data_IF_151597096986
#
_entry.id   IF_151597096986
#
_cell.length_a   1.000
_cell.length_b   1.000
_cell.length_c   1.000
_cell.angle_alpha   90.00
_cell.angle_beta   90.00
_cell.angle_gamma   90.00
#
_symmetry.space_group_name_H-M   'P 1'
#
loop_
_entity.id
_entity.type
_entity.pdbx_description
1 polymer ?
#
# COMPACT_ATOMS: atom_id res chain seq x y z
N UNK A 1 8.25 -18.24 34.03
CA UNK A 1 7.84 -17.39 33.10
C UNK A 1 7.80 -18.49 31.73
N UNK A 2 8.15 -19.69 31.82
CA UNK A 2 8.39 -20.04 30.03
C UNK A 2 6.64 -20.52 29.65
N UNK A 3 6.01 -21.18 30.87
CA UNK A 3 4.75 -21.76 30.22
C UNK A 3 3.56 -21.10 30.19
N UNK A 4 3.45 -19.26 30.14
CA UNK A 4 2.43 -18.73 30.11
C UNK A 4 2.68 -18.34 28.61
N UNK A 5 3.78 -18.64 27.93
CA UNK A 5 3.78 -17.75 26.29
C UNK A 5 3.07 -19.19 25.45
N UNK A 6 3.08 -20.60 26.00
CA UNK A 6 2.83 -21.45 25.17
C UNK A 6 0.82 -21.25 25.44
N UNK A 7 0.58 -21.00 26.45
CA UNK A 7 -0.86 -20.89 26.40
C UNK A 7 -1.54 -19.55 25.77
N UNK A 8 -1.07 -18.48 25.42
CA UNK A 8 -1.39 -17.28 24.47
C UNK A 8 -1.31 -17.77 23.14
N UNK A 9 -0.28 -18.39 22.75
CA UNK A 9 0.13 -19.09 21.33
C UNK A 9 -0.95 -20.24 21.02
N UNK A 10 -1.70 -20.51 22.08
CA UNK A 10 -2.64 -21.77 21.95
C UNK A 10 -4.28 -21.11 21.49
N UNK A 11 -4.71 -20.74 22.53
CA UNK A 11 -5.88 -19.58 21.91
C UNK A 11 -5.77 -19.01 21.13
N UNK A 12 -4.97 -18.48 20.53
CA UNK A 12 -4.86 -17.50 18.88
C UNK A 12 -5.38 -18.03 17.92
N UNK A 13 -5.61 -19.54 17.57
CA UNK A 13 -6.34 -20.22 16.63
C UNK A 13 -7.38 -20.02 16.44
N UNK A 14 -8.13 -19.01 17.32
CA UNK A 14 -9.86 -18.96 17.07
C UNK A 14 -9.78 -17.63 16.50
N UNK A 15 -9.26 -17.17 16.12
CA UNK A 15 -9.12 -15.44 15.77
C UNK A 15 -9.12 -16.03 13.84
N UNK A 16 -11.16 -15.37 13.94
CA UNK A 16 -11.81 -15.55 12.31
C UNK A 16 -10.74 -14.66 11.43
N UNK A 17 -9.65 -15.11 10.27
CA UNK A 17 -9.43 -13.98 9.44
C UNK A 17 -10.51 -13.12 8.92
N UNK A 18 -10.31 -11.97 9.22
CA UNK A 18 -11.72 -11.24 8.03
C UNK A 18 -11.12 -10.15 7.08
N UNK A 19 -10.89 -10.47 6.12
CA UNK A 19 -11.09 -9.73 4.59
C UNK A 19 -11.70 -8.50 4.87
N UNK A 20 -11.21 -7.24 4.77
CA UNK A 20 -11.34 -5.85 4.90
C UNK A 20 -12.54 -5.61 3.73
N UNK A 21 -13.41 -5.57 4.35
CA UNK A 21 -14.69 -5.15 2.66
C UNK A 21 -15.30 -4.02 3.02
N UNK A 22 -15.12 -3.21 2.40
CA UNK A 22 -16.20 -1.82 2.51
C UNK A 22 -17.28 -1.50 1.91
N UNK A 23 -18.05 -1.96 2.65
CA UNK A 23 -19.43 -2.16 2.19
C UNK A 23 -19.65 -0.81 2.03
N UNK A 24 -21.07 -0.41 1.82
CA UNK A 24 -22.07 1.06 1.19
C UNK A 24 -21.71 2.22 2.42
N UNK A 25 -21.96 1.42 3.59
CA UNK A 25 -21.80 2.82 4.47
C UNK A 25 -20.06 3.24 4.88
N UNK A 26 -19.33 2.06 4.78
CA UNK A 26 -18.25 2.73 5.28
C UNK A 26 -17.46 3.64 3.83
N UNK A 27 -18.56 3.36 2.35
CA UNK A 27 -17.75 4.13 1.52
C UNK A 27 -18.22 5.75 1.16
N UNK A 28 -19.52 5.14 1.98
CA UNK A 28 -20.52 6.34 2.04
C UNK A 28 -20.12 7.75 3.23
N UNK A 29 -18.93 6.81 4.61
CA UNK A 29 -18.64 8.01 5.46
C UNK A 29 -17.39 8.51 5.66
N UNK A 30 -16.40 8.61 4.46
CA UNK A 30 -15.48 9.23 3.90
C UNK A 30 -15.61 10.40 3.71
N UNK A 31 -14.92 11.63 4.74
CA UNK A 31 -15.70 12.95 4.77
C UNK A 31 -14.91 14.01 3.61
N UNK A 32 -13.37 13.34 3.44
CA UNK A 32 -12.62 14.27 2.47
C UNK A 32 -12.87 14.12 1.20
N UNK A 33 -14.05 13.94 0.99
CA UNK A 33 -14.73 13.87 -0.12
C UNK A 33 -13.90 13.16 -1.77
N UNK A 34 -12.34 12.90 -1.21
CA UNK A 34 -11.47 12.48 -2.08
C UNK A 34 -10.69 10.78 -1.93
N UNK A 35 -11.45 10.07 -1.98
CA UNK A 35 -11.13 8.67 -1.66
C UNK A 35 -11.53 7.81 -2.61
N UNK A 36 -11.01 6.11 -2.84
CA UNK A 36 -11.13 4.96 -3.51
C UNK A 36 -10.55 4.29 -2.72
N UNK A 37 -11.30 2.79 -2.93
CA UNK A 37 -11.06 1.90 -2.02
C UNK A 37 -10.71 0.82 -3.14
N UNK A 38 -9.82 -0.47 -2.77
CA UNK A 38 -9.49 -1.36 -3.78
C UNK A 38 -9.80 -2.84 -3.06
N UNK A 39 -10.32 -3.63 -3.46
CA UNK A 39 -9.96 -5.22 -3.17
C UNK A 39 -8.79 -5.77 -2.53
N UNK A 40 -8.98 -6.81 -2.14
CA UNK A 40 -7.58 -7.79 -1.99
C UNK A 40 -6.64 -8.21 -3.24
N UNK A 41 -7.38 -8.02 -4.64
CA UNK A 41 -6.86 -8.34 -5.87
C UNK A 41 -6.61 -6.59 -6.52
N UNK A 42 -6.59 -5.96 -6.13
CA UNK A 42 -6.40 -4.57 -6.32
C UNK A 42 -7.63 -3.72 -7.57
N UNK A 43 -8.35 -4.69 -7.52
CA UNK A 43 -9.84 -4.07 -8.22
C UNK A 43 -10.45 -2.82 -7.50
N UNK A 44 -11.04 -1.88 -7.97
CA UNK A 44 -11.83 -0.53 -7.34
C UNK A 44 -13.34 -1.41 -7.06
N UNK A 45 -13.26 -0.82 -5.70
CA UNK A 45 -15.12 -0.34 -5.75
C UNK A 45 -16.17 -0.15 -6.15
N UNK A 46 -17.31 -0.06 -6.60
CA UNK A 46 -18.10 0.60 -7.11
C UNK A 46 -18.03 2.03 -6.32
N UNK A 47 -19.32 3.02 -6.73
CA UNK A 47 -19.76 4.15 -6.21
C UNK A 47 -20.54 3.78 -4.61
N UNK A 48 -20.50 4.52 -3.84
CA UNK A 48 -21.56 4.21 -2.79
C UNK A 48 -22.63 3.78 -3.40
N UNK A 49 -23.51 4.47 -4.10
CA UNK A 49 -24.49 4.14 -4.45
C UNK A 49 -25.20 2.62 -4.74
N UNK A 50 -23.85 1.60 -5.65
CA UNK A 50 -23.72 0.53 -5.82
C UNK A 50 -23.51 -0.39 -4.29
N UNK A 51 -24.80 -1.39 -3.87
CA UNK A 51 -24.58 -2.49 -2.81
C UNK A 51 -23.62 -3.13 -2.86
N UNK A 52 -22.37 -3.59 -2.11
CA UNK A 52 -21.21 -4.94 -1.93
C UNK A 52 -21.47 -5.48 -0.66
N UNK A 53 -22.49 -6.51 -0.77
CA UNK A 53 -22.40 -7.55 0.21
C UNK A 53 -20.96 -8.41 1.08
N UNK A 54 -21.19 -7.86 1.98
CA UNK A 54 -20.19 -8.50 2.54
C UNK A 54 -19.92 -9.94 3.02
N UNK A 55 -21.06 -10.51 3.68
CA UNK A 55 -20.88 -11.71 3.41
C UNK A 55 -20.92 -12.67 2.00
N UNK A 56 -21.77 -11.94 1.08
CA UNK A 56 -22.04 -12.44 -0.46
C UNK A 56 -20.40 -12.40 -1.11
N UNK A 57 -19.70 -11.42 -1.34
CA UNK A 57 -18.29 -11.36 -0.78
C UNK A 57 -17.51 -12.46 -0.57
N UNK A 58 -17.28 -12.19 0.58
CA UNK A 58 -16.72 -13.40 1.09
C UNK A 58 -17.26 -14.66 0.97
N UNK A 59 -17.93 -15.36 0.46
CA UNK A 59 -18.78 -16.61 -0.08
C UNK A 59 -19.55 -16.76 1.01
N UNK A 60 -19.98 -16.11 2.33
CA UNK A 60 -20.42 -16.88 3.48
C UNK A 60 -21.83 -17.53 2.74
N UNK A 61 -21.90 -18.97 3.11
CA UNK A 61 -23.03 -19.64 2.78
C UNK A 61 -22.84 -20.52 1.22
N UNK A 62 -21.79 -20.49 0.59
CA UNK A 62 -21.55 -21.30 -0.63
C UNK A 62 -21.12 -22.35 -0.39
N UNK A 63 -21.16 -23.33 -1.14
CA UNK A 63 -20.12 -24.29 -1.14
C UNK A 63 -18.68 -24.26 -1.21
N UNK A 64 -18.13 -25.17 -0.78
CA UNK A 64 -16.82 -25.24 -0.53
C UNK A 64 -16.23 -25.24 -2.14
N UNK A 65 -16.76 -26.19 -3.10
CA UNK A 65 -16.70 -26.12 -4.06
C UNK A 65 -16.80 -24.65 -5.45
N UNK A 66 -17.24 -23.68 -4.66
CA UNK A 66 -17.74 -22.18 -5.63
C UNK A 66 -16.41 -21.05 -4.78
N UNK A 67 -15.83 -21.53 -3.83
CA UNK A 67 -14.86 -20.03 -3.05
C UNK A 67 -13.38 -20.93 -3.18
N UNK A 68 -12.80 -20.43 -4.03
CA UNK A 68 -10.96 -20.74 -4.25
C UNK A 68 -10.32 -19.39 -3.28
N UNK A 69 -9.38 -19.65 -2.69
CA UNK A 69 -8.57 -18.31 -2.38
C UNK A 69 -8.38 -17.49 -3.10
N UNK A 70 -7.98 -17.63 -4.25
CA UNK A 70 -8.08 -16.95 -5.17
C UNK A 70 -9.60 -16.04 -5.64
N UNK A 71 -10.24 -16.68 -5.41
CA UNK A 71 -11.98 -15.66 -5.46
C UNK A 71 -11.71 -14.79 -4.41
N UNK A 72 -11.81 -15.66 -3.01
CA UNK A 72 -12.74 -15.58 -1.66
C UNK A 72 -12.25 -13.95 -1.54
N UNK A 73 -13.28 -13.06 -1.23
CA UNK A 73 -13.34 -11.57 -1.17
C UNK A 73 -12.94 -10.80 -2.23
N UNK A 74 -13.09 -11.41 -2.97
CA UNK A 74 -12.69 -10.27 -4.52
C UNK A 74 -13.94 -9.55 -5.10
N UNK A 75 -14.11 -8.65 -5.38
CA UNK A 75 -15.44 -7.90 -6.19
C UNK A 75 -15.53 -8.78 -7.31
N UNK A 76 -14.32 -9.14 -8.55
CA UNK A 76 -14.97 -9.50 -9.59
C UNK A 76 -15.41 -11.32 -9.24
N UNK A 77 -14.81 -11.96 -8.33
CA UNK A 77 -15.70 -13.40 -8.63
C UNK A 77 -16.96 -12.66 -7.46
N UNK A 78 -17.75 -11.52 -6.82
CA UNK A 78 -18.86 -11.39 -5.97
C UNK A 78 -19.56 -11.19 -7.43
N UNK A 79 -19.30 -9.97 -8.34
CA UNK A 79 -19.84 -9.68 -9.37
C UNK A 79 -20.17 -10.50 -10.08
N UNK A 80 -19.53 -11.98 -10.68
CA UNK A 80 -19.26 -12.74 -11.82
C UNK A 80 -20.53 -13.68 -11.14
N UNK A 81 -20.66 -13.45 -9.88
CA UNK A 81 -21.91 -14.38 -9.05
C UNK A 81 -23.15 -13.89 -9.30
N UNK A 82 -23.06 -12.72 -9.11
CA UNK A 82 -24.39 -11.76 -8.99
C UNK A 82 -25.02 -11.60 -10.98
N UNK A 83 -23.41 -11.53 -11.58
CA UNK A 83 -24.25 -11.71 -13.02
C UNK A 83 -24.81 -12.84 -13.57
N UNK A 84 -24.66 -13.90 -13.10
CA UNK A 84 -25.16 -15.51 -13.33
C UNK A 84 -26.73 -15.75 -12.66
N UNK A 85 -26.42 -15.19 -11.65
CA UNK A 85 -28.06 -15.22 -11.02
C UNK A 85 -28.76 -14.33 -11.29
N UNK A 86 -28.49 -12.97 -12.12
CA UNK A 86 -29.20 -11.95 -12.92
C UNK A 86 -29.41 -11.00 -11.28
N UNK A 87 -29.12 -11.29 -10.32
CA UNK A 87 -29.11 -10.04 -9.61
C UNK A 87 -29.14 -8.38 -9.71
N UNK A 88 -29.79 -7.86 -9.17
CA UNK A 88 -29.90 -6.27 -8.93
C UNK A 88 -28.35 -5.32 -9.19
N UNK A 89 -27.64 -5.96 -8.33
CA UNK A 89 -26.24 -5.60 -7.72
C UNK A 89 -25.33 -5.12 -9.32
N UNK A 90 -25.20 -6.23 -10.02
CA UNK A 90 -24.32 -6.77 -11.17
C UNK A 90 -25.05 -5.06 -12.32
N UNK A 91 -26.43 -5.00 -12.64
CA UNK A 91 -27.08 -4.43 -12.78
C UNK A 91 -26.40 -2.58 -12.98
N UNK A 92 -26.60 -2.63 -11.82
CA UNK A 92 -26.78 -1.10 -10.80
C UNK A 92 -25.37 -0.78 -11.21
N UNK A 93 -24.40 -1.98 -11.15
CA UNK A 93 -23.09 -1.53 -10.83
C UNK A 93 -22.48 -1.25 -12.15
N UNK A 94 -23.01 -1.77 -13.48
CA UNK A 94 -23.49 -1.27 -15.06
C UNK A 94 -23.72 -0.10 -15.47
N UNK A 95 -25.25 0.47 -14.46
CA UNK A 95 -25.36 1.86 -14.40
C UNK A 95 -24.92 2.67 -14.16
N UNK A 96 -23.98 2.42 -13.09
CA UNK A 96 -23.57 3.34 -11.67
C UNK A 96 -22.16 4.29 -12.64
N UNK A 97 -21.87 2.94 -13.61
CA UNK A 97 -20.33 3.57 -14.27
C UNK A 97 -20.90 3.77 -15.74
N UNK A 98 -22.01 3.81 -15.70
CA UNK A 98 -22.27 3.86 -17.47
C UNK A 98 -22.14 2.79 -18.41
N UNK A 99 -21.81 1.99 -18.01
CA UNK A 99 -21.43 0.70 -19.28
C UNK A 99 -22.29 0.13 -19.58
N UNK A 100 -22.36 0.21 -21.14
CA UNK A 100 -23.77 -1.04 -21.22
C UNK A 100 -22.88 -2.07 -21.58
N UNK A 101 -23.80 -3.37 -21.31
CA UNK A 101 -23.46 -4.81 -21.26
C UNK A 101 -23.33 -5.22 -22.48
N UNK A 102 -22.41 -5.74 -22.74
CA UNK A 102 -22.23 -6.89 -23.81
C UNK A 102 -22.97 -7.78 -24.08
N UNK A 103 -23.46 -8.84 -22.54
CA UNK A 103 -23.22 -10.04 -22.74
C UNK A 103 -22.28 -10.67 -22.19
N UNK A 104 -21.15 -10.61 -22.07
CA UNK A 104 -19.78 -10.82 -21.78
C UNK A 104 -19.16 -10.46 -20.37
N UNK A 105 -19.57 -11.36 -19.41
CA UNK A 105 -19.34 -10.37 -17.82
C UNK A 105 -17.70 -10.59 -17.74
N UNK A 106 -16.45 -11.12 -18.71
CA UNK A 106 -15.01 -10.29 -18.36
C UNK A 106 -15.14 -8.92 -19.22
N UNK A 107 -15.69 -9.10 -20.52
CA UNK A 107 -15.75 -7.84 -21.30
C UNK A 107 -15.64 -6.72 -20.64
N UNK A 108 -17.51 -7.09 -19.92
CA UNK A 108 -17.59 -5.64 -19.33
C UNK A 108 -17.61 -5.35 -17.95
N UNK A 109 -16.50 -6.62 -17.20
CA UNK A 109 -16.02 -6.23 -15.93
C UNK A 109 -14.79 -5.61 -16.29
N UNK A 110 -14.27 -5.69 -17.26
CA UNK A 110 -12.54 -4.83 -17.47
C UNK A 110 -13.21 -2.74 -18.09
N UNK A 111 -14.37 -2.96 -18.39
CA UNK A 111 -14.68 -1.85 -19.28
C UNK A 111 -15.53 -1.14 -17.34
N UNK A 112 -15.88 -1.89 -16.72
CA UNK A 112 -16.35 -1.03 -15.55
C UNK A 112 -15.18 -0.73 -14.40
N UNK A 113 -14.08 -1.70 -14.54
CA UNK A 113 -13.01 -1.28 -14.26
C UNK A 113 -12.26 0.03 -14.57
N UNK A 114 -12.41 -0.06 -15.79
CA UNK A 114 -11.96 1.09 -16.61
C UNK A 114 -12.24 2.30 -16.26
N UNK A 115 -13.63 2.29 -16.22
CA UNK A 115 -14.14 4.09 -15.99
C UNK A 115 -14.09 4.11 -14.27
N UNK A 116 -13.87 3.28 -13.67
CA UNK A 116 -14.00 3.54 -12.21
C UNK A 116 -12.10 4.26 -12.07
N UNK A 117 -11.21 3.85 -12.80
CA UNK A 117 -9.88 4.11 -12.70
C UNK A 117 -9.55 5.15 -13.46
N UNK A 118 -10.72 5.88 -14.74
CA UNK A 118 -11.10 6.96 -15.60
C UNK A 118 -11.18 7.95 -14.32
N UNK A 119 -12.08 7.41 -13.06
CA UNK A 119 -12.77 8.52 -12.45
C UNK A 119 -11.71 8.93 -11.68
N UNK A 120 -10.98 7.99 -10.68
CA UNK A 120 -10.20 8.23 -9.77
C UNK A 120 -9.05 9.35 -10.17
N UNK A 121 -8.41 8.65 -11.26
CA UNK A 121 -7.55 9.65 -12.60
C UNK A 121 -7.81 10.93 -12.47
N UNK A 122 -9.31 11.39 -13.01
CA UNK A 122 -10.01 12.33 -13.06
C UNK A 122 -9.81 13.50 -11.94
N UNK A 123 -10.15 12.96 -11.06
CA UNK A 123 -9.59 13.85 -9.75
C UNK A 123 -8.55 13.59 -9.20
N UNK A 124 -7.45 12.77 -9.74
CA UNK A 124 -5.91 13.40 -9.35
C UNK A 124 -5.64 14.59 -10.69
N UNK A 125 -6.09 14.28 -11.77
CA UNK A 125 -6.20 15.30 -12.93
C UNK A 125 -6.38 16.45 -12.96
N UNK A 126 -7.29 16.55 -12.22
CA UNK A 126 -8.31 17.83 -12.00
C UNK A 126 -7.05 18.80 -10.96
N UNK A 127 -6.48 18.59 -10.18
CA UNK A 127 -5.59 19.04 -9.05
C UNK A 127 -4.85 19.09 -9.23
N UNK A 128 -3.92 18.21 -10.85
CA UNK A 128 -2.28 18.50 -11.02
C UNK A 128 -1.38 19.62 -10.95
N UNK A 129 -2.37 20.85 -10.68
CA UNK A 129 -1.69 22.20 -10.37
C UNK A 129 -1.50 22.47 -8.85
N UNK A 130 -1.91 21.67 -8.19
CA UNK A 130 -2.05 21.37 -6.72
C UNK A 130 -0.87 20.55 -6.12
N UNK A 131 -0.55 20.59 -5.01
CA UNK A 131 0.10 19.19 -4.73
C UNK A 131 -0.36 18.37 -4.22
N UNK A 132 -0.46 17.12 -4.45
CA UNK A 132 -1.69 15.98 -4.29
C UNK A 132 -1.18 15.13 -3.10
N UNK A 133 -1.36 14.77 -1.99
CA UNK A 133 -0.96 14.25 -1.18
C UNK A 133 -2.19 12.67 -1.18
N UNK A 134 -1.09 11.37 -1.71
CA UNK A 134 -2.02 10.27 -1.35
C UNK A 134 -1.46 9.64 0.20
N UNK A 135 -2.29 9.07 0.47
CA UNK A 135 -2.71 8.71 2.13
C UNK A 135 -3.03 6.83 1.70
N UNK A 136 -2.02 6.36 2.05
CA UNK A 136 -1.92 4.76 2.02
C UNK A 136 -2.04 3.88 3.72
N UNK A 137 -3.06 3.23 3.99
CA UNK A 137 -2.96 2.83 5.49
C UNK A 137 -2.30 1.10 5.39
N UNK A 138 -1.87 0.96 6.18
CA UNK A 138 -1.51 -0.32 6.67
C UNK A 138 -2.26 -1.47 6.96
N UNK A 139 -1.74 -2.97 7.27
CA UNK A 139 -2.51 -4.06 7.41
C UNK A 139 -3.10 -3.91 8.77
N UNK A 140 -4.05 -5.01 9.05
CA UNK A 140 -4.31 -5.11 10.53
C UNK A 140 -5.16 -4.09 10.85
N UNK A 141 -6.10 -3.57 10.19
CA UNK A 141 -6.94 -2.56 10.34
C UNK A 141 -8.07 -2.27 10.07
N UNK A 142 -9.39 -2.38 10.40
CA UNK A 142 -11.10 -1.95 10.10
C UNK A 142 -11.27 -1.26 9.29
N UNK A 143 -11.99 -0.49 8.81
CA UNK A 143 -12.71 0.76 8.33
C UNK A 143 -12.42 1.89 9.20
N UNK A 144 -13.49 1.79 10.51
CA UNK A 144 -12.88 2.60 11.89
C UNK A 144 -11.65 2.84 12.38
N UNK A 145 -11.12 1.87 12.36
CA UNK A 145 -9.37 1.89 13.01
C UNK A 145 -8.40 2.67 12.02
N UNK A 146 -9.27 2.87 10.37
CA UNK A 146 -8.15 3.36 9.74
C UNK A 146 -8.75 4.74 9.16
N UNK A 147 -10.02 5.55 9.18
CA UNK A 147 -10.35 6.48 9.15
C UNK A 147 -10.40 7.18 10.52
N UNK A 148 -10.34 7.16 11.90
CA UNK A 148 -9.60 7.16 13.10
C UNK A 148 -8.93 7.97 12.96
N UNK A 149 -7.32 7.52 12.56
CA UNK A 149 -5.99 8.25 11.91
C UNK A 149 -6.28 9.19 10.47
N UNK A 150 -6.54 8.70 10.08
CA UNK A 150 -6.86 9.57 7.97
C UNK A 150 -7.47 10.48 8.53
N UNK A 151 -8.38 10.42 9.04
CA UNK A 151 -9.31 11.34 8.87
C UNK A 151 -8.14 12.99 9.75
N UNK A 152 -7.80 12.51 10.99
CA UNK A 152 -6.79 13.55 11.77
C UNK A 152 -5.47 13.98 11.16
N UNK A 153 -5.29 13.27 10.45
CA UNK A 153 -3.92 13.28 9.30
C UNK A 153 -4.40 14.11 8.54
N UNK A 154 -5.58 14.35 7.49
CA UNK A 154 -6.32 14.84 6.72
C UNK A 154 -5.99 16.61 7.00
N UNK A 155 -6.94 16.62 8.48
CA UNK A 155 -7.39 17.52 9.28
C UNK A 155 -6.00 18.58 9.69
N UNK A 156 -4.71 17.98 9.98
CA UNK A 156 -3.83 18.20 10.27
C UNK A 156 -2.86 18.48 8.83
N UNK A 157 -2.93 18.35 7.67
CA UNK A 157 -2.70 18.77 6.74
C UNK A 157 -3.48 19.92 5.93
N UNK A 158 -4.45 19.94 6.00
CA UNK A 158 -4.88 21.02 5.74
C UNK A 158 -5.20 22.59 6.34
N UNK A 159 -4.84 22.17 7.79
CA UNK A 159 -4.66 23.14 9.03
C UNK A 159 -3.37 23.91 8.21
N UNK A 160 -2.31 22.83 8.31
CA UNK A 160 -0.88 23.08 7.87
C UNK A 160 -0.65 23.87 6.66
N UNK A 161 -1.32 23.32 5.79
CA UNK A 161 -1.12 23.08 4.08
C UNK A 161 -2.27 23.14 3.30
N UNK A 162 -3.12 23.99 3.06
CA UNK A 162 -4.77 24.31 2.84
C UNK A 162 -4.84 24.01 1.58
N UNK A 163 -3.81 24.37 0.75
CA UNK A 163 -4.05 24.01 -1.09
C UNK A 163 -3.11 22.55 -1.43
N UNK A 164 -3.21 21.64 -0.30
CA UNK A 164 -3.16 20.28 -0.46
C UNK A 164 -4.52 19.40 -0.80
N UNK A 165 -4.55 19.17 -1.65
CA UNK A 165 -5.36 17.79 -2.36
C UNK A 165 -5.49 16.67 -1.78
N UNK A 166 -5.83 16.16 -0.86
CA UNK A 166 -5.53 14.70 0.00
C UNK A 166 -6.22 13.43 -0.51
N UNK A 167 -5.62 12.78 -0.84
CA UNK A 167 -6.65 11.29 -1.54
C UNK A 167 -6.09 10.09 -0.62
N UNK A 168 -7.36 9.80 -0.28
CA UNK A 168 -7.20 8.39 0.50
C UNK A 168 -7.60 7.66 -0.30
N UNK A 169 -6.45 6.49 0.07
CA UNK A 169 -6.61 5.00 -0.60
C UNK A 169 -7.16 3.86 0.38
N UNK A 170 -8.15 3.33 0.75
CA UNK A 170 -8.61 2.23 1.42
C UNK A 170 -8.15 0.53 0.90
N UNK A 171 -7.58 0.26 1.53
CA UNK A 171 -7.62 -1.46 0.63
C UNK A 171 -7.35 -2.87 1.71
N UNK A 172 -7.42 -3.74 1.28
CA UNK A 172 -7.82 -5.10 1.77
C UNK A 172 -6.17 -5.56 2.59
N UNK A 173 -6.08 -4.98 3.25
CA UNK A 173 -4.85 -5.42 4.27
C UNK A 173 -5.04 -6.49 5.42
N UNK A 174 -6.46 -6.90 5.12
CA UNK A 174 -7.05 -7.93 6.33
C UNK A 174 -6.97 -7.23 7.46
N UNK A 175 -8.14 -7.97 8.53
CA UNK A 175 -8.16 -7.53 10.24
C UNK A 175 -8.23 -9.61 10.92
N UNK A 176 -7.14 -9.19 11.81
CA UNK A 176 -7.19 -10.31 12.57
C UNK A 176 -7.02 -9.97 14.25
N UNK A 177 -6.57 -11.15 14.87
CA UNK A 177 -5.91 -10.30 16.09
C UNK A 177 -5.13 -9.06 16.74
N UNK A 178 -4.68 -8.75 17.21
CA UNK A 178 -3.70 -7.57 17.74
C UNK A 178 -2.51 -7.84 17.38
N UNK A 179 -1.63 -8.77 17.25
CA UNK A 179 -0.56 -9.24 16.92
C UNK A 179 -0.61 -10.10 15.03
N UNK A 180 -1.60 -9.76 14.44
CA UNK A 180 -1.50 -10.08 13.46
C UNK A 180 -1.21 -11.39 12.56
N UNK A 181 -1.29 -12.24 13.98
CA UNK A 181 -0.32 -13.50 13.56
C UNK A 181 -1.47 -14.27 12.93
N UNK A 182 -1.25 -15.11 11.76
CA UNK A 182 -1.87 -15.86 10.99
C UNK A 182 -2.60 -15.36 9.19
N UNK A 183 -2.63 -13.80 9.54
CA UNK A 183 -3.36 -12.81 8.70
C UNK A 183 -1.76 -12.58 7.61
N UNK A 184 -0.79 -12.32 8.40
CA UNK A 184 0.40 -11.68 7.68
C UNK A 184 0.80 -12.04 6.58
N UNK A 185 0.86 -13.28 6.31
CA UNK A 185 1.43 -14.17 5.01
C UNK A 185 0.45 -13.64 4.23
N UNK A 186 -0.55 -13.50 4.37
CA UNK A 186 -1.98 -13.56 3.22
C UNK A 186 -1.53 -11.93 2.74
N UNK A 187 -1.83 -11.56 3.92
CA UNK A 187 -1.14 -9.88 3.49
C UNK A 187 -0.35 -9.45 2.97
N UNK A 188 1.06 -10.05 2.54
CA UNK A 188 2.01 -10.06 2.03
C UNK A 188 1.50 -9.98 0.33
N UNK A 189 0.28 -11.03 0.15
CA UNK A 189 -0.10 -11.68 -1.50
C UNK A 189 -0.82 -10.65 -1.84
N UNK A 190 -1.46 -9.55 -1.10
CA UNK A 190 -2.90 -8.60 -1.55
C UNK A 190 -1.66 -7.24 -1.54
N UNK A 191 -1.00 -6.88 -1.03
CA UNK A 191 -0.36 -5.83 -1.40
C UNK A 191 0.35 -5.53 -2.11
N UNK A 192 0.80 -6.39 -2.91
CA UNK A 192 1.60 -5.69 -4.30
C UNK A 192 0.49 -6.22 -5.70
N UNK A 193 -0.71 -7.11 -5.17
CA UNK A 193 -1.80 -6.86 -6.38
C UNK A 193 -2.20 -5.86 -6.41
N UNK A 194 -2.86 -5.51 -5.04
CA UNK A 194 -3.27 -3.71 -4.73
C UNK A 194 -2.31 -2.78 -5.49
N UNK A 195 -0.79 -3.09 -5.26
CA UNK A 195 0.01 -2.39 -5.54
C UNK A 195 0.15 -2.11 -7.27
N UNK A 196 0.16 -3.39 -8.10
CA UNK A 196 -0.30 -3.13 -9.56
C UNK A 196 -1.51 -2.45 -9.88
N UNK A 197 -2.69 -2.68 -9.06
CA UNK A 197 -4.02 -2.17 -9.09
C UNK A 197 -3.39 -0.09 -9.29
N UNK A 198 -3.15 -0.10 -8.28
CA UNK A 198 -2.59 1.26 -7.79
C UNK A 198 -1.75 2.19 -9.22
N UNK A 199 -0.73 1.16 -9.62
CA UNK A 199 0.13 1.40 -10.77
C UNK A 199 -0.50 2.05 -12.05
N UNK A 200 -2.11 1.63 -12.37
CA UNK A 200 -2.49 2.01 -13.63
C UNK A 200 -3.10 2.58 -13.10
N UNK A 201 -3.65 3.43 -12.08
CA UNK A 201 -3.81 4.58 -11.93
C UNK A 201 -2.87 5.55 -12.16
N UNK A 202 -1.84 5.84 -11.41
CA UNK A 202 -0.51 6.27 -11.60
C UNK A 202 0.20 6.66 -12.66
N UNK A 203 0.04 5.35 -14.00
CA UNK A 203 0.30 5.50 -15.18
C UNK A 203 -0.58 6.35 -15.82
N UNK A 204 -2.03 7.09 -15.18
CA UNK A 204 -2.51 7.85 -16.05
C UNK A 204 -2.32 9.28 -15.88
N UNK A 205 -2.18 9.47 -14.52
CA UNK A 205 -1.35 10.90 -13.88
C UNK A 205 -0.65 11.87 -14.34
N UNK A 206 -1.53 12.87 -14.34
CA UNK A 206 -0.68 14.06 -15.05
C UNK A 206 1.12 14.11 -15.41
N UNK A 207 1.75 14.02 -16.05
CA UNK A 207 3.24 13.91 -16.01
C UNK A 207 3.95 15.17 -14.70
N UNK A 208 3.15 16.47 -15.06
CA UNK A 208 3.41 17.29 -13.67
C UNK A 208 2.99 17.74 -12.52
N UNK A 209 1.99 16.45 -12.40
CA UNK A 209 1.26 16.81 -10.73
C UNK A 209 2.19 16.47 -10.07
N UNK A 210 2.30 17.10 -8.34
CA UNK A 210 3.04 17.36 -7.95
C UNK A 210 2.59 16.27 -6.56
N UNK A 211 2.86 14.93 -6.80
CA UNK A 211 2.78 13.73 -6.24
C UNK A 211 3.56 13.56 -4.81
N UNK A 212 2.80 13.12 -3.66
CA UNK A 212 2.85 13.29 -2.71
C UNK A 212 2.57 11.66 -2.20
N UNK A 213 3.39 10.56 -1.72
CA UNK A 213 2.53 9.42 -0.72
C UNK A 213 2.97 9.32 0.44
N UNK A 214 2.29 9.45 1.06
CA UNK A 214 2.47 9.00 2.67
C UNK A 214 2.32 7.48 3.09
N UNK A 215 2.54 6.73 3.18
CA UNK A 215 2.39 5.11 3.49
C UNK A 215 2.78 5.12 4.95
N UNK A 216 2.11 4.25 5.59
CA UNK A 216 2.22 3.74 6.89
C UNK A 216 2.31 2.23 6.58
N UNK A 217 3.36 1.60 7.67
CA UNK A 217 3.16 0.22 7.81
C UNK A 217 3.90 -0.96 6.42
N UNK A 218 2.75 -1.46 6.05
CA UNK A 218 2.58 -2.75 4.94
C UNK A 218 2.30 -1.91 3.88
N UNK A 219 1.53 -1.06 3.66
CA UNK A 219 1.57 0.11 2.40
C UNK A 219 2.73 0.34 1.68
N UNK A 220 4.11 0.19 2.49
CA UNK A 220 5.42 0.33 1.73
C UNK A 220 5.68 -0.51 0.82
N UNK A 221 5.12 -2.03 0.52
CA UNK A 221 4.86 -3.14 -0.22
C UNK A 221 4.22 -2.68 -1.24
N UNK A 222 2.65 -2.33 -0.74
CA UNK A 222 1.65 -1.57 -1.92
C UNK A 222 2.33 -0.63 -2.85
N UNK A 223 2.50 0.28 -2.26
CA UNK A 223 3.35 1.70 -2.84
C UNK A 223 4.86 0.97 -3.27
N UNK A 224 5.83 0.07 -2.88
CA UNK A 224 7.14 -0.52 -3.90
C UNK A 224 6.49 -1.06 -5.07
N UNK A 225 5.16 -1.94 -4.90
CA UNK A 225 5.05 -2.66 -6.11
C UNK A 225 4.20 -1.69 -6.92
N UNK A 226 3.23 -0.48 -6.42
CA UNK A 226 2.89 0.08 -7.62
C UNK A 226 4.13 1.32 -8.47
N UNK A 227 5.07 1.49 -7.38
CA UNK A 227 6.45 2.22 -8.50
C UNK A 227 7.37 1.28 -9.18
N UNK A 228 7.30 0.13 -8.95
CA UNK A 228 9.09 -0.61 -9.53
C UNK A 228 8.32 -2.02 -9.68
N UNK A 229 9.31 -2.76 -9.72
CA UNK A 229 9.05 -4.47 -10.29
C UNK A 229 9.59 -4.76 -8.96
N UNK A 230 8.23 -5.51 -8.24
CA UNK A 230 8.27 -5.88 -7.07
C UNK A 230 8.11 -7.90 -7.16
N UNK A 231 8.39 -8.27 -8.22
CA UNK A 231 8.36 -9.77 -8.68
C UNK A 231 9.36 -10.31 -7.33
N UNK A 232 10.44 -9.74 -6.82
CA UNK A 232 11.06 -10.59 -6.14
C UNK A 232 10.29 -10.55 -4.89
N UNK A 233 9.05 -9.97 -4.42
CA UNK A 233 8.03 -10.20 -3.26
C UNK A 233 7.49 -11.59 -3.29
N UNK A 234 7.42 -11.90 -4.89
CA UNK A 234 6.72 -13.42 -5.20
C UNK A 234 7.38 -14.60 -5.40
N UNK A 235 9.13 -14.41 -5.09
CA UNK A 235 9.91 -16.02 -5.32
C UNK A 235 9.78 -16.53 -3.82
N UNK A 236 8.98 -17.80 -3.82
CA UNK A 236 8.39 -18.65 -3.04
C UNK A 236 7.35 -18.91 -3.01
N UNK A 237 6.05 -18.67 -3.94
CA UNK A 237 4.77 -18.69 -3.83
C UNK A 237 4.74 -19.85 -5.00
N UNK A 238 3.58 -20.73 -4.28
CA UNK A 238 3.37 -21.36 -5.80
C UNK A 238 1.70 -20.99 -5.92
N UNK A 239 1.41 -21.51 -7.06
CA UNK A 239 0.09 -20.93 -7.37
C UNK A 239 0.10 -20.69 -8.84
N UNK A 240 -1.56 -20.24 -9.72
CA UNK A 240 -1.60 -19.56 -10.76
C UNK A 240 -2.16 -18.53 -10.61
N UNK A 241 -2.42 -18.00 -9.06
CA UNK A 241 -2.85 -16.87 -9.09
C UNK A 241 -1.47 -15.42 -8.87
N UNK A 242 0.09 -16.73 -8.71
CA UNK A 242 1.24 -15.58 -8.58
C UNK A 242 2.34 -15.47 -10.07
N UNK A 243 1.59 -16.60 -10.52
CA UNK A 243 2.01 -16.50 -12.35
C UNK A 243 2.18 -15.11 -12.97
N UNK A 244 0.43 -14.87 -13.23
CA UNK A 244 -0.01 -13.31 -13.28
C UNK A 244 0.60 -12.44 -12.81
N UNK A 245 0.64 -12.17 -11.05
CA UNK A 245 1.35 -11.49 -10.71
C UNK A 245 3.10 -11.37 -10.89
N UNK A 246 3.23 -12.23 -11.16
CA UNK A 246 4.59 -12.36 -11.32
C UNK A 246 4.82 -11.45 -12.39
N UNK A 247 4.06 -11.68 -13.74
CA UNK A 247 4.26 -11.54 -14.99
C UNK A 247 3.83 -9.96 -15.39
N UNK A 248 2.93 -9.14 -14.00
CA UNK A 248 2.61 -8.15 -13.98
C UNK A 248 3.81 -7.20 -13.38
N UNK A 249 4.66 -7.99 -12.84
CA UNK A 249 5.61 -7.08 -11.49
C UNK A 249 6.69 -6.44 -12.35
N UNK A 250 7.07 -6.83 -12.83
CA UNK A 250 8.18 -6.04 -14.35
C UNK A 250 8.18 -5.74 -15.49
N UNK A 251 6.48 -5.99 -15.97
CA UNK A 251 5.72 -5.28 -17.07
C UNK A 251 6.25 -3.71 -17.44
N UNK A 252 6.97 -3.36 -18.81
CA UNK A 252 7.49 -2.68 -19.19
C UNK A 252 5.98 -2.06 -20.15
N UNK A 253 4.97 -2.48 -20.75
CA UNK A 253 4.06 -2.07 -21.78
C UNK A 253 2.91 -2.70 -21.34
N UNK A 254 1.64 -1.83 -22.03
CA UNK A 254 0.55 -2.17 -21.47
C UNK A 254 -0.19 -1.18 -20.19
N UNK A 255 -1.39 -2.11 -19.49
CA UNK A 255 -1.60 -0.63 -18.45
C UNK A 255 -1.43 -1.04 -16.87
N UNK A 256 -0.47 -2.31 -17.03
CA UNK A 256 0.49 -2.95 -15.62
C UNK A 256 1.97 -2.09 -15.78
N UNK A 257 2.26 -1.56 -16.86
CA UNK A 257 3.40 -0.92 -17.07
C UNK A 257 3.89 0.02 -15.60
N UNK A 258 4.97 -0.09 -15.58
CA UNK A 258 5.55 0.55 -14.46
C UNK A 258 5.59 2.05 -14.59
N UNK A 259 5.22 2.73 -14.05
CA UNK A 259 5.03 4.69 -14.25
C UNK A 259 6.20 5.12 -15.20
N UNK A 260 5.86 6.28 -15.79
CA UNK A 260 7.21 6.66 -16.29
C UNK A 260 6.60 8.50 -16.77
N UNK A 261 5.73 8.82 -16.21
CA UNK A 261 5.02 9.93 -16.46
C UNK A 261 5.56 10.87 -14.48
N UNK A 262 5.61 10.28 -13.70
CA UNK A 262 5.62 10.71 -12.80
C UNK A 262 6.85 11.54 -11.91
N UNK A 263 7.44 12.77 -12.71
CA UNK A 263 8.23 13.17 -12.73
C UNK A 263 8.74 14.24 -11.18
N UNK A 264 7.70 14.57 -10.34
CA UNK A 264 7.57 15.25 -9.69
C UNK A 264 7.02 14.48 -8.17
N UNK A 265 7.70 13.58 -8.00
CA UNK A 265 7.13 12.48 -6.56
C UNK A 265 7.89 12.29 -5.56
N UNK A 266 7.35 12.82 -4.37
CA UNK A 266 8.11 12.49 -3.07
C UNK A 266 7.18 10.81 -2.53
N UNK A 267 8.03 10.13 -1.35
CA UNK A 267 7.31 9.14 -1.02
C UNK A 267 7.88 9.10 0.52
N UNK A 268 7.20 9.60 1.44
CA UNK A 268 7.15 9.16 2.80
C UNK A 268 6.82 7.50 3.19
N UNK A 269 7.83 6.59 3.89
CA UNK A 269 7.08 5.46 4.38
C UNK A 269 7.32 5.36 5.81
N UNK A 270 6.02 5.49 6.68
CA UNK A 270 6.43 5.45 8.14
C UNK A 270 6.79 4.06 8.71
N UNK A 271 7.76 3.39 9.56
CA UNK A 271 7.55 2.13 9.43
C UNK A 271 7.61 1.20 8.62
N UNK A 272 8.15 1.18 7.65
CA UNK A 272 7.72 0.38 6.27
C UNK A 272 8.68 -0.87 6.85
N UNK A 273 7.10 -1.74 7.09
CA UNK A 273 6.82 -3.17 7.44
C UNK A 273 7.25 -4.38 5.77
N UNK A 274 8.48 -3.92 5.66
CA UNK A 274 9.39 -4.64 4.25
C UNK A 274 10.87 -5.14 4.66
N UNK A 275 11.07 -6.11 3.55
CA UNK A 275 12.55 -6.24 3.83
C UNK A 275 13.27 -4.86 3.21
N UNK A 276 14.61 -4.95 3.65
CA UNK A 276 15.22 -3.83 3.15
C UNK A 276 15.73 -3.97 1.85
N UNK A 277 15.79 -5.09 1.48
CA UNK A 277 15.70 -5.26 -0.21
C UNK A 277 14.41 -5.31 -0.84
N UNK A 278 13.01 -4.39 -0.55
CA UNK A 278 11.82 -4.03 -1.47
C UNK A 278 12.30 -3.70 -2.92
N UNK A 279 13.55 -2.23 -2.69
CA UNK A 279 14.15 -1.67 -4.25
C UNK A 279 14.68 -2.38 -4.73
N UNK A 280 15.16 -4.19 -4.52
CA UNK A 280 16.60 -4.48 -5.41
C UNK A 280 16.30 -4.89 -6.54
N UNK A 281 14.95 -4.32 -7.25
CA UNK A 281 14.78 -4.94 -8.74
C UNK A 281 13.89 -3.52 -9.49
N UNK A 282 14.89 -2.30 -8.71
CA UNK A 282 14.47 -1.02 -9.52
C UNK A 282 15.34 -0.63 -10.57
N UNK A 283 16.57 -1.25 -10.14
CA UNK A 283 17.51 -1.15 -11.53
C UNK A 283 17.46 -2.52 -12.06
N UNK A 284 17.44 -2.46 -13.57
CA UNK A 284 17.90 -3.71 -14.45
C UNK A 284 19.43 -4.18 -13.78
N UNK A 285 19.67 -4.94 -13.35
CA UNK A 285 21.08 -5.47 -13.07
C UNK A 285 21.24 -7.20 -14.39
N UNK A 286 20.59 -6.82 -15.35
CA UNK A 286 20.68 -8.08 -16.25
C UNK A 286 22.39 -7.21 -17.14
N UNK A 287 23.18 -8.61 -17.07
CA UNK A 287 24.63 -8.49 -17.18
C UNK A 287 24.15 -8.11 -19.36
N UNK A 288 23.17 -8.67 -19.27
CA UNK A 288 23.09 -8.05 -21.15
C UNK A 288 22.52 -6.99 -21.45
N UNK A 289 21.95 -5.86 -20.85
CA UNK A 289 21.71 -4.57 -21.08
C UNK A 289 22.55 -3.17 -20.19
N UNK A 290 23.47 -2.98 -20.99
CA UNK A 290 24.65 -1.87 -20.47
C UNK A 290 23.70 -0.80 -20.68
N UNK A 291 22.46 -0.50 -20.74
CA UNK A 291 21.49 0.59 -20.58
C UNK A 291 21.21 0.93 -18.68
N UNK A 292 20.91 1.97 -18.68
CA UNK A 292 21.12 2.56 -17.23
C UNK A 292 19.23 2.41 -16.88
N UNK A 293 18.44 1.32 -17.86
CA UNK A 293 17.51 1.01 -17.35
C UNK A 293 16.61 0.52 -16.27
N UNK A 294 16.10 2.00 -15.79
CA UNK A 294 15.26 1.73 -14.26
C UNK A 294 14.04 1.14 -14.82
N UNK A 295 13.71 -0.34 -13.67
CA UNK A 295 12.82 -0.93 -13.69
C UNK A 295 12.21 -0.79 -12.27
N UNK A 296 11.66 0.67 -12.36
CA UNK A 296 11.14 1.79 -11.06
C UNK A 296 11.05 2.97 -11.42
N UNK A 297 10.38 3.57 -10.81
CA UNK A 297 10.02 5.12 -10.81
C UNK A 297 10.70 5.13 -9.33
N UNK A 298 12.16 5.87 -9.17
CA UNK A 298 13.08 6.58 -8.59
C UNK A 298 12.13 8.11 -8.04
N UNK A 299 11.69 8.27 -6.69
CA UNK A 299 11.06 9.08 -6.28
C UNK A 299 11.95 10.31 -6.29
N UNK A 300 12.04 11.41 -6.46
CA UNK A 300 13.05 12.54 -6.25
C UNK A 300 13.12 12.55 -4.42
N UNK A 301 12.50 12.38 -3.77
CA UNK A 301 12.85 12.18 -2.30
C UNK A 301 12.03 10.56 -1.74
N UNK A 302 12.43 10.05 -1.03
CA UNK A 302 12.19 8.99 -0.38
C UNK A 302 12.87 8.96 1.27
N UNK A 303 11.61 9.44 1.54
CA UNK A 303 11.96 9.57 2.99
C UNK A 303 11.13 8.53 3.72
N UNK A 304 12.28 7.80 4.83
CA UNK A 304 12.25 6.34 5.60
C UNK A 304 12.00 6.52 6.84
N UNK A 305 10.77 6.85 7.49
CA UNK A 305 10.70 7.13 8.97
C UNK A 305 10.64 5.44 9.55
N UNK A 306 11.88 5.38 10.62
CA UNK A 306 12.04 4.02 11.11
C UNK A 306 12.33 4.45 12.40
N UNK A 307 12.32 3.02 13.40
CA UNK A 307 12.10 3.36 14.73
C UNK A 307 12.50 1.91 15.53
N UNK A 308 13.62 1.35 15.86
CA UNK A 308 13.95 0.13 16.90
C UNK A 308 13.07 -0.06 17.49
N UNK A 309 11.92 0.57 17.89
CA UNK A 309 11.19 0.23 19.17
C UNK A 309 9.87 0.19 18.80
N UNK A 310 9.71 0.11 17.43
CA UNK A 310 8.10 -0.52 16.60
C UNK A 310 7.84 -1.48 17.22
N UNK A 311 6.87 -1.52 18.34
CA UNK A 311 6.41 -3.23 18.54
C UNK A 311 6.06 -4.19 17.55
N UNK A 312 5.48 -3.82 16.19
CA UNK A 312 5.31 -4.87 15.65
C UNK A 312 6.13 -5.37 14.05
N UNK A 313 6.77 -3.91 13.58
CA UNK A 313 7.92 -4.19 12.64
C UNK A 313 9.21 -4.86 13.81
N UNK A 314 9.74 -4.73 15.15
CA UNK A 314 10.05 -5.56 15.78
C UNK A 314 9.85 -7.08 16.40
N UNK A 315 9.05 -7.17 16.29
CA UNK A 315 7.53 -8.35 16.01
C UNK A 315 8.04 -8.70 17.58
N UNK A 316 8.13 -7.45 18.74
CA UNK A 316 8.48 -7.78 20.30
C UNK A 316 9.67 -8.19 20.03
N UNK A 317 9.98 -9.23 20.27
CA UNK A 317 11.21 -10.13 20.93
C UNK A 317 11.81 -11.09 19.89
N UNK A 318 11.30 -10.78 18.49
CA UNK A 318 11.85 -12.15 17.37
C UNK A 318 12.87 -11.54 16.62
N UNK A 319 13.62 -11.61 15.74
CA UNK A 319 14.19 -11.36 14.76
C UNK A 319 13.07 -10.63 13.75
N UNK A 320 13.41 -9.25 13.22
CA UNK A 320 12.45 -8.77 12.25
C UNK A 320 12.49 -9.91 11.01
N UNK A 321 13.44 -10.46 10.66
CA UNK A 321 13.13 -11.64 9.39
C UNK A 321 13.29 -13.71 10.19
N UNK A 322 12.14 -13.31 11.18
CA UNK A 322 12.15 -14.56 12.00
C UNK A 322 11.37 -15.27 10.72
N UNK A 323 11.80 -16.70 10.30
CA UNK A 323 11.16 -17.74 9.45
C UNK A 323 9.80 -17.67 9.86
N UNK A 324 8.62 -17.78 8.83
CA UNK A 324 7.39 -17.87 9.01
C UNK A 324 6.96 -16.25 9.14
N UNK A 325 7.39 -15.47 10.24
CA UNK A 325 6.63 -14.08 9.93
C UNK A 325 7.03 -13.11 9.07
N UNK A 326 7.30 -13.57 7.67
CA UNK A 326 7.70 -12.42 6.66
C UNK A 326 9.18 -11.65 7.24
N UNK A 327 9.24 -10.25 6.27
CA UNK A 327 10.44 -9.50 6.76
C UNK A 327 10.04 -8.14 6.59
N UNK A 328 10.15 -7.61 8.19
CA UNK A 328 9.60 -6.39 8.68
C UNK A 328 10.81 -5.10 8.80
N UNK A 329 12.44 -5.96 8.63
CA UNK A 329 13.48 -5.41 8.86
C UNK A 329 13.67 -3.78 8.49
N UNK A 330 12.85 -3.14 7.47
CA UNK A 330 13.39 -2.03 6.87
C UNK A 330 13.11 -0.80 8.08
N UNK A 331 12.36 -0.74 8.77
CA UNK A 331 11.65 -0.09 9.70
C UNK A 331 12.74 -0.11 10.82
N UNK A 332 13.30 -1.35 11.53
CA UNK A 332 13.72 -1.68 12.77
C UNK A 332 15.44 -1.61 12.31
N UNK A 333 16.07 -1.66 11.19
CA UNK A 333 17.31 -1.68 10.65
C UNK A 333 17.79 -0.23 10.27
N UNK A 334 17.27 0.99 10.39
CA UNK A 334 17.48 2.55 9.95
C UNK A 334 19.26 2.36 8.76
N UNK A 335 20.35 2.04 9.50
CA UNK A 335 21.40 1.83 9.10
C UNK A 335 21.97 1.01 7.44
N UNK A 336 21.06 -0.35 7.68
CA UNK A 336 21.20 -1.46 6.51
C UNK A 336 20.07 -1.21 5.86
N UNK A 337 19.07 -0.68 5.90
CA UNK A 337 17.50 0.13 5.33
C UNK A 337 18.62 1.13 4.59
N UNK A 338 19.03 2.10 4.99
CA UNK A 338 19.05 3.50 4.16
C UNK A 338 20.75 2.99 3.34
N UNK A 339 21.59 2.35 3.36
CA UNK A 339 22.65 1.90 2.86
C UNK A 339 22.16 0.79 1.44
N UNK A 340 21.62 -0.20 1.79
CA UNK A 340 20.42 -1.38 0.47
C UNK A 340 19.59 -0.27 -0.15
N UNK A 341 18.74 0.43 0.67
CA UNK A 341 17.75 1.28 -0.38
C UNK A 341 19.03 2.39 -1.66
N UNK A 342 19.87 3.03 -0.73
CA UNK A 342 20.93 3.80 -1.61
C UNK A 342 21.68 3.41 -2.67
N UNK A 343 22.13 1.79 -2.43
CA UNK A 343 22.70 1.36 -3.34
C UNK A 343 21.53 0.90 -4.72
N UNK A 344 20.24 0.57 -3.95
CA UNK A 344 19.48 0.08 -5.24
C UNK A 344 18.77 1.35 -6.05
N UNK A 345 18.38 2.31 -5.10
CA UNK A 345 18.12 3.72 -6.17
C UNK A 345 19.18 5.07 -6.28
N UNK A 346 20.06 4.77 -5.95
CA UNK A 346 21.21 5.85 -6.64
C UNK A 346 21.62 6.15 -8.02
N UNK A 347 21.20 7.15 -8.36
CA UNK A 347 21.40 7.35 -9.78
C UNK A 347 22.76 8.06 -9.84
N UNK A 348 23.95 7.96 -10.72
CA UNK A 348 24.89 8.21 -11.08
C UNK A 348 25.28 9.90 -10.85
N UNK A 349 26.15 10.68 -10.58
CA UNK A 349 25.87 11.79 -10.89
C UNK A 349 25.13 12.65 -9.82
N UNK A 350 23.83 12.39 -9.51
CA UNK A 350 22.69 12.66 -8.59
C UNK A 350 22.85 12.47 -6.98
N UNK A 351 22.72 13.42 -6.48
CA UNK A 351 22.32 13.36 -5.16
C UNK A 351 20.96 12.29 -4.42
N UNK A 352 21.54 11.53 -3.62
CA UNK A 352 20.51 10.27 -2.90
C UNK A 352 19.24 10.75 -2.98
N UNK A 353 18.28 9.63 -3.68
CA UNK A 353 17.09 10.37 -3.33
C UNK A 353 16.48 9.63 -1.79
N UNK A 354 17.99 9.40 -1.02
CA UNK A 354 17.07 8.45 0.22
C UNK A 354 17.23 9.37 1.67
N UNK A 355 16.12 9.51 2.47
CA UNK A 355 16.54 10.44 3.40
C UNK A 355 15.95 9.40 4.64
N UNK A 356 16.45 9.74 5.97
CA UNK A 356 16.23 8.57 7.05
C UNK A 356 15.30 9.69 8.22
N UNK A 357 14.21 9.41 8.59
CA UNK A 357 13.89 9.66 9.83
C UNK A 357 13.86 9.04 10.75
N UNK A 358 14.57 8.90 12.38
CA UNK A 358 14.76 7.81 13.17
C UNK A 358 14.01 8.19 14.34
N UNK A 359 12.95 7.68 14.45
CA UNK A 359 11.59 7.71 16.04
C UNK A 359 12.76 7.06 16.76
N UNK A 360 13.33 8.02 17.90
CA UNK A 360 13.79 7.43 18.93
C UNK A 360 12.43 6.74 19.78
N UNK A 361 12.94 5.70 20.60
CA UNK A 361 11.87 4.76 21.85
C UNK A 361 11.85 5.54 22.51
N UNK A 362 10.32 5.78 23.17
CA UNK A 362 9.74 6.22 24.37
C UNK A 362 9.94 5.85 25.77
N UNK A 363 10.16 6.42 26.62
CA UNK A 363 9.99 6.58 27.74
C UNK A 363 9.78 4.71 28.23
N UNK A 364 8.77 4.38 28.03
CA UNK A 364 7.95 3.04 28.04
C UNK A 364 8.53 1.82 27.13
N UNK A 365 9.40 1.93 26.75
CA UNK A 365 10.40 1.08 26.06
C UNK A 365 9.95 0.32 24.65
N UNK A 366 8.97 0.90 24.29
CA UNK A 366 8.16 0.89 22.79
C UNK A 366 7.64 1.57 22.44
N UNK A 367 7.43 2.07 20.97
CA UNK A 367 6.35 2.60 19.99
C UNK A 367 5.41 1.43 19.69
N UNK A 368 4.16 2.07 20.10
CA UNK A 368 3.31 1.53 19.69
C UNK A 368 3.35 1.70 17.71
N UNK A 369 1.94 0.76 17.58
CA UNK A 369 2.44 0.61 16.17
C UNK A 369 1.18 1.41 15.19
N UNK A 370 0.82 2.73 15.14
CA UNK A 370 0.15 3.38 14.60
C UNK A 370 0.62 4.62 14.54
N UNK A 371 0.34 5.48 13.55
CA UNK A 371 0.87 6.96 13.14
C UNK A 371 0.33 8.00 14.53
N UNK A 372 -0.31 8.14 15.06
CA UNK A 372 -0.69 8.93 16.14
C UNK A 372 0.46 8.37 17.36
N UNK A 373 0.49 7.29 17.49
CA UNK A 373 2.22 7.32 18.45
C UNK A 373 3.53 7.79 17.64
N UNK A 374 3.75 7.85 16.71
CA UNK A 374 5.06 8.84 16.34
C UNK A 374 4.28 10.31 16.22
N UNK A 375 3.44 10.50 15.84
CA UNK A 375 3.20 12.00 16.15
C UNK A 375 3.58 12.80 17.34
N UNK A 376 3.61 11.90 18.09
CA UNK A 376 4.22 12.53 19.50
C UNK A 376 5.60 12.88 19.95
N UNK A 377 6.21 11.84 18.82
CA UNK A 377 8.02 12.62 18.54
C UNK A 377 7.78 13.78 17.74
N UNK A 378 7.52 14.69 17.93
CA UNK A 378 7.33 16.12 17.46
C UNK A 378 8.41 16.35 16.42
N UNK A 379 9.63 16.63 16.79
CA UNK A 379 10.73 16.51 15.96
C UNK A 379 10.92 15.94 14.58
N UNK A 380 10.90 14.73 15.27
CA UNK A 380 11.38 13.43 13.52
C UNK A 380 9.59 13.93 13.02
N UNK A 381 9.08 13.87 13.79
CA UNK A 381 6.89 14.02 12.96
C UNK A 381 7.18 15.62 11.88
N UNK A 382 7.80 16.49 12.58
CA UNK A 382 8.19 17.74 11.84
C UNK A 382 9.68 17.25 10.40
N UNK A 383 9.83 16.47 10.94
CA UNK A 383 11.93 16.57 9.76
C UNK A 383 11.00 15.60 8.71
N UNK A 384 9.69 14.55 8.98
CA UNK A 384 9.11 13.60 8.14
C UNK A 384 8.73 14.08 7.57
N UNK A 385 7.68 15.34 8.00
CA UNK A 385 6.52 15.61 7.04
C UNK A 385 7.38 17.04 6.17
N UNK A 386 8.38 18.10 6.92
CA UNK A 386 9.96 18.43 5.92
C UNK A 386 10.30 18.39 4.75
N UNK A 387 10.48 17.26 4.84
CA UNK A 387 11.12 16.28 3.76
C UNK A 387 9.89 15.77 2.80
N UNK A 388 8.86 15.56 2.83
CA UNK A 388 7.51 15.39 2.26
C UNK A 388 7.15 16.27 1.46
N UNK A 389 7.08 17.74 2.05
CA UNK A 389 6.09 18.85 1.41
C UNK A 389 7.32 20.22 0.90
N UNK A 390 8.33 20.39 1.74
CA UNK A 390 9.07 20.94 1.59
C UNK A 390 9.99 21.07 0.50
N UNK A 391 10.12 22.07 -0.59
CA UNK A 391 11.26 21.87 -1.65
C UNK A 391 12.42 21.71 -1.07
N UNK A 392 13.14 22.28 -0.21
CA UNK A 392 14.81 22.14 0.37
C UNK A 392 14.62 22.46 1.53
N UNK A 393 14.44 21.29 2.51
CA UNK A 393 14.09 20.88 3.73
C UNK A 393 15.72 20.56 3.97
N UNK A 394 15.85 21.04 5.31
CA UNK A 394 17.10 20.48 6.13
C UNK A 394 16.96 19.05 5.69
N UNK A 395 18.41 18.72 6.06
CA UNK A 395 18.64 16.70 5.88
C UNK A 395 18.57 16.54 7.64
N UNK A 396 17.44 15.39 7.72
CA UNK A 396 17.29 14.87 8.79
C UNK A 396 18.93 14.67 9.51
N UNK A 397 18.80 14.78 10.88
CA UNK A 397 20.02 14.45 11.76
C UNK A 397 20.21 12.91 11.50
N UNK A 398 18.94 12.08 11.27
CA UNK A 398 19.70 10.52 10.78
C UNK A 398 20.38 10.15 10.03
N UNK A 399 19.87 11.29 8.99
CA UNK A 399 19.94 10.74 7.15
C UNK A 399 21.47 11.36 7.60
N UNK A 400 22.27 12.59 8.04
CA UNK A 400 23.55 12.93 8.03
C UNK A 400 24.39 12.02 8.77
N UNK A 401 24.02 11.30 9.90
CA UNK A 401 24.51 9.98 10.37
C UNK A 401 24.51 8.34 9.68
N UNK A 402 23.36 8.28 9.35
CA UNK A 402 23.22 6.63 9.29
C UNK A 402 23.46 6.64 7.30
N UNK A 403 23.44 7.89 6.88
CA UNK A 403 23.37 7.52 5.18
C UNK A 403 24.03 7.91 4.23
N UNK A 404 25.37 8.23 5.02
CA UNK A 404 26.99 9.18 4.71
C UNK A 404 26.85 8.13 3.23
N UNK A 405 27.51 8.95 1.94
CA UNK A 405 27.60 8.41 0.89
C UNK A 405 29.14 7.80 1.43
N UNK A 406 29.18 6.20 1.62
CA UNK A 406 31.01 5.75 1.24
C UNK A 406 31.58 6.63 0.50
N UNK A 407 32.68 6.85 1.47
CA UNK A 407 33.96 8.00 0.62
C UNK A 407 34.14 7.08 -0.21
#
# INVERSE_FOLDING_TARGET
MIVVVFVLLACAGCSTRKNVIYAKDDRAEVRSGSAFFMDRSGDLYPPASVEVDAAGMRGDGLGTQDVTMENVATLRAYFERESKVGSGNWADFLRATGTVSSGRFESDWRLVQDKLRDNVVADFNAHADKEILLLVHGFNNNHGEINTWMEKFVDDVHRDRPDVHVVQMYWDGLRGNFAGIGIWGEAQFNGPRVGHGLRRILNKVEPNARLRIFTHSSAAFVVTNALGNGGGSYKGFSGKGNELVGARAGATRGDYRIPTNLTNLRVAMLVPAQPVTAFSHFRDESPAQKDESYQGVVPSRLILGTSKGDVATSKFLLPCNTLGTGNTCMAVRPKRACATVRRDLDQGGKPSPVYLVNFPRPWHWYHAHGVNSYKKSVKQWDELMAQLFEDDPVDPVATTTWCRKSA
#
